data_IF_258845157496
#
_entry.id   IF_258845157496
#
_cell.length_a   1.000
_cell.length_b   1.000
_cell.length_c   1.000
_cell.angle_alpha   90.00
_cell.angle_beta   90.00
_cell.angle_gamma   90.00
#
_symmetry.space_group_name_H-M   'P 1'
#
loop_
_entity.id
_entity.type
_entity.pdbx_description
1 polymer ?
#
# COMPACT_ATOMS: atom_id res chain seq x y z
N UNK A 1 63.70 -23.25 -53.24
CA UNK A 1 63.71 -24.36 -54.12
C UNK A 1 63.27 -25.58 -52.70
N UNK A 2 62.12 -25.53 -52.95
CA UNK A 2 61.37 -27.21 -52.57
C UNK A 2 60.17 -27.47 -52.51
N UNK A 3 59.86 -28.40 -52.98
CA UNK A 3 58.56 -28.94 -53.92
C UNK A 3 57.08 -29.00 -52.92
N UNK A 4 55.88 -28.23 -53.42
CA UNK A 4 54.74 -28.44 -52.70
C UNK A 4 54.25 -30.26 -53.79
N UNK A 5 54.06 -30.87 -52.63
CA UNK A 5 53.13 -32.29 -53.09
C UNK A 5 51.60 -31.58 -52.46
N UNK A 6 50.76 -31.31 -54.19
CA UNK A 6 48.91 -31.51 -53.20
C UNK A 6 48.82 -32.99 -53.39
N UNK A 7 47.78 -32.99 -52.23
CA UNK A 7 47.23 -34.55 -51.90
C UNK A 7 45.65 -34.33 -52.23
N UNK A 8 45.13 -34.60 -53.23
CA UNK A 8 43.77 -34.46 -53.42
C UNK A 8 43.04 -35.49 -52.34
N UNK A 9 42.37 -36.01 -51.41
CA UNK A 9 41.48 -36.22 -50.90
C UNK A 9 39.98 -36.58 -51.33
N UNK A 10 39.68 -37.21 -51.85
CA UNK A 10 37.98 -37.18 -52.52
C UNK A 10 36.88 -37.74 -51.48
N UNK A 11 35.97 -37.03 -51.05
CA UNK A 11 34.86 -36.51 -50.20
C UNK A 11 33.89 -37.87 -50.98
N UNK A 12 33.72 -39.22 -50.84
CA UNK A 12 32.58 -39.91 -51.09
C UNK A 12 31.06 -39.45 -50.17
N UNK A 13 30.34 -38.76 -50.50
CA UNK A 13 29.00 -38.51 -50.16
C UNK A 13 28.16 -39.87 -49.73
N UNK A 14 28.37 -40.37 -48.61
CA UNK A 14 27.48 -41.36 -48.27
C UNK A 14 26.11 -41.02 -47.83
N UNK A 15 25.12 -41.20 -48.82
CA UNK A 15 23.61 -40.83 -48.76
C UNK A 15 22.73 -41.57 -47.93
N UNK A 16 22.22 -41.34 -45.98
CA UNK A 16 21.71 -42.01 -45.16
C UNK A 16 20.32 -41.75 -45.48
N UNK A 17 18.93 -43.19 -45.75
CA UNK A 17 18.46 -43.18 -45.91
C UNK A 17 17.25 -42.01 -44.66
N UNK A 18 16.59 -41.05 -44.79
CA UNK A 18 15.92 -40.39 -44.05
C UNK A 18 14.50 -41.96 -43.05
N UNK A 19 15.05 -41.49 -41.49
CA UNK A 19 14.25 -42.16 -40.44
C UNK A 19 12.97 -41.32 -40.72
N UNK A 20 11.55 -41.96 -41.03
CA UNK A 20 10.15 -41.29 -40.97
C UNK A 20 10.33 -40.48 -39.47
N UNK A 21 9.75 -39.35 -39.48
CA UNK A 21 9.76 -38.45 -38.38
C UNK A 21 8.71 -39.20 -37.46
N UNK A 22 9.21 -38.75 -36.27
CA UNK A 22 8.37 -39.32 -35.22
C UNK A 22 8.07 -37.93 -35.34
N UNK A 23 6.46 -37.60 -35.74
CA UNK A 23 5.64 -36.27 -35.36
C UNK A 23 5.53 -36.35 -33.12
N UNK A 24 5.93 -35.39 -32.85
CA UNK A 24 5.99 -35.36 -31.29
C UNK A 24 4.51 -35.14 -31.14
N UNK A 25 3.65 -36.08 -30.45
CA UNK A 25 2.29 -35.22 -30.29
C UNK A 25 2.63 -34.39 -29.01
N UNK A 26 2.31 -33.04 -29.61
CA UNK A 26 1.89 -31.94 -28.87
C UNK A 26 0.54 -32.38 -27.90
N UNK A 27 0.96 -32.81 -26.99
CA UNK A 27 0.18 -32.96 -25.66
C UNK A 27 -0.01 -31.35 -25.57
N UNK A 28 -1.65 -31.28 -25.62
CA UNK A 28 -2.16 -29.65 -25.51
C UNK A 28 -2.23 -29.63 -24.10
N UNK A 29 -1.39 -29.06 -23.47
CA UNK A 29 -1.09 -28.76 -22.56
C UNK A 29 -2.10 -27.93 -21.97
N UNK A 30 -3.22 -27.84 -21.90
CA UNK A 30 -3.64 -26.73 -21.57
C UNK A 30 -3.82 -26.91 -19.88
N UNK A 31 -3.15 -25.48 -19.58
CA UNK A 31 -3.36 -25.72 -18.03
C UNK A 31 -4.75 -25.51 -16.95
N UNK A 32 -5.05 -26.15 -16.27
CA UNK A 32 -6.08 -25.89 -15.79
C UNK A 32 -5.86 -24.51 -14.86
N UNK A 33 -6.24 -23.70 -15.38
CA UNK A 33 -5.94 -22.30 -14.04
C UNK A 33 -5.88 -22.85 -13.04
N UNK A 34 -4.89 -22.88 -11.84
CA UNK A 34 -4.70 -23.16 -10.85
C UNK A 34 -5.27 -21.69 -9.85
N UNK A 35 -6.17 -22.25 -8.90
CA UNK A 35 -7.23 -21.13 -8.31
C UNK A 35 -5.92 -20.25 -7.39
N UNK A 36 -5.69 -18.89 -7.87
CA UNK A 36 -5.24 -17.81 -7.01
C UNK A 36 -5.60 -17.15 -5.43
N UNK A 37 -5.01 -17.76 -4.43
CA UNK A 37 -5.65 -17.10 -3.21
C UNK A 37 -5.00 -16.48 -2.63
N UNK A 38 -5.16 -15.15 -2.28
CA UNK A 38 -4.23 -13.78 -1.31
C UNK A 38 -4.75 -13.75 -0.32
N UNK A 39 -3.73 -13.51 0.79
CA UNK A 39 -4.14 -12.60 1.81
C UNK A 39 -3.61 -11.02 1.67
N UNK A 40 -4.78 -10.40 2.07
CA UNK A 40 -4.47 -8.91 1.37
C UNK A 40 -4.94 -8.21 3.01
N UNK A 41 -3.82 -7.78 3.76
CA UNK A 41 -3.68 -7.26 4.68
C UNK A 41 -3.88 -5.59 4.50
N UNK A 42 -3.85 -4.73 6.02
CA UNK A 42 -3.83 -3.37 6.03
C UNK A 42 -2.11 -3.28 6.13
N UNK A 43 -2.03 -1.78 6.87
CA UNK A 43 -0.62 -1.26 7.67
C UNK A 43 -0.24 -1.96 8.58
N UNK A 44 1.12 -2.46 8.23
CA UNK A 44 2.05 -3.23 9.78
C UNK A 44 3.12 -2.26 9.67
N UNK A 45 2.93 -1.82 11.28
CA UNK A 45 4.05 -1.33 11.87
C UNK A 45 4.49 -2.19 13.02
N UNK A 46 5.94 -3.22 12.57
CA UNK A 46 6.29 -3.81 13.68
C UNK A 46 7.70 -3.23 14.45
N UNK A 47 7.51 -3.55 15.39
CA UNK A 47 8.73 -3.46 16.59
C UNK A 47 8.74 -4.21 17.46
N UNK A 48 8.37 -5.49 17.72
CA UNK A 48 8.21 -6.51 18.82
C UNK A 48 8.31 -7.87 17.66
N UNK A 49 9.42 -8.55 18.25
CA UNK A 49 9.02 -9.98 17.56
C UNK A 49 7.59 -10.57 17.34
N UNK A 50 7.35 -11.30 16.88
CA UNK A 50 6.38 -12.22 16.43
C UNK A 50 5.98 -13.59 16.99
N UNK A 51 7.06 -14.49 16.40
CA UNK A 51 8.02 -15.79 16.68
C UNK A 51 7.51 -16.32 18.09
N UNK A 52 7.90 -15.60 18.92
CA UNK A 52 7.81 -16.13 20.26
C UNK A 52 6.18 -16.29 20.90
N UNK A 53 5.38 -15.58 20.32
CA UNK A 53 3.31 -15.82 20.90
C UNK A 53 2.93 -17.32 20.29
N UNK A 54 2.39 -17.64 21.42
CA UNK A 54 1.55 -19.10 21.40
C UNK A 54 0.06 -18.64 21.31
N UNK A 55 -0.67 -18.12 21.57
CA UNK A 55 -1.86 -17.65 21.43
C UNK A 55 -2.81 -18.58 20.30
N UNK A 56 -3.99 -19.09 20.86
CA UNK A 56 -4.35 -20.26 19.67
C UNK A 56 -4.69 -19.25 18.90
N UNK A 57 -5.77 -18.02 19.05
CA UNK A 57 -6.09 -16.76 17.72
C UNK A 57 -4.63 -16.05 16.74
N UNK A 58 -3.82 -16.49 17.94
CA UNK A 58 -2.93 -15.80 17.18
C UNK A 58 -2.24 -16.90 15.88
N UNK A 59 -1.82 -18.08 16.50
CA UNK A 59 -1.40 -18.75 15.44
C UNK A 59 -2.38 -18.87 14.59
N UNK A 60 -3.84 -19.06 14.45
CA UNK A 60 -4.58 -19.25 13.79
C UNK A 60 -4.61 -18.42 12.62
N UNK A 61 -4.26 -17.15 13.28
CA UNK A 61 -4.25 -16.03 12.05
C UNK A 61 -2.89 -15.85 11.12
N UNK A 62 -1.58 -16.61 11.52
CA UNK A 62 -0.68 -17.13 11.40
C UNK A 62 -0.93 -18.17 10.17
N UNK A 63 -1.70 -19.18 10.42
CA UNK A 63 -1.95 -20.29 9.25
C UNK A 63 -2.69 -19.71 8.44
N UNK A 64 -4.28 -18.64 8.61
CA UNK A 64 -4.48 -18.16 7.85
C UNK A 64 -3.58 -17.42 6.68
N UNK A 65 -2.54 -16.71 7.09
CA UNK A 65 -1.71 -15.95 6.20
C UNK A 65 -0.59 -17.03 5.50
N UNK A 66 -0.05 -17.56 5.78
CA UNK A 66 0.42 -19.04 5.52
C UNK A 66 0.02 -19.61 4.51
N UNK A 67 -1.55 -19.99 4.71
CA UNK A 67 -2.30 -21.29 3.67
C UNK A 67 -3.02 -20.28 2.61
N UNK A 68 -2.47 -18.67 2.39
CA UNK A 68 -2.32 -18.07 1.19
C UNK A 68 -1.34 -18.66 -0.03
N UNK A 69 -1.94 -18.51 -1.55
CA UNK A 69 -0.39 -18.70 -1.80
C UNK A 69 0.30 -17.22 -2.33
N UNK A 70 -0.09 -16.11 -1.96
CA UNK A 70 0.63 -14.75 -1.76
C UNK A 70 0.27 -13.68 -0.25
N UNK A 71 0.74 -13.71 0.43
CA UNK A 71 0.18 -12.48 1.68
C UNK A 71 1.24 -11.47 0.97
N UNK A 72 0.23 -10.52 1.57
CA UNK A 72 0.42 -8.89 1.25
C UNK A 72 0.08 -7.97 2.26
N UNK A 73 0.95 -7.44 2.46
CA UNK A 73 0.78 -6.01 3.90
C UNK A 73 1.38 -4.58 3.01
N UNK A 74 1.29 -3.46 3.41
CA UNK A 74 1.58 -2.44 3.24
C UNK A 74 2.62 -2.69 4.68
N UNK A 75 4.14 -2.19 4.38
CA UNK A 75 4.90 -1.93 5.22
C UNK A 75 5.26 -0.52 5.52
N UNK A 76 4.46 0.17 7.09
CA UNK A 76 4.36 1.66 7.04
C UNK A 76 5.76 1.70 7.84
N UNK A 77 6.73 1.35 8.01
CA UNK A 77 8.16 1.77 8.64
C UNK A 77 8.81 1.35 7.79
N UNK A 78 10.67 1.82 8.60
CA UNK A 78 11.47 1.88 7.71
C UNK A 78 12.71 0.75 8.49
N UNK A 79 13.32 -0.44 8.13
CA UNK A 79 14.16 -0.96 9.06
C UNK A 79 15.59 -0.38 8.71
N UNK A 80 16.23 0.20 9.54
CA UNK A 80 17.26 0.54 9.64
C UNK A 80 18.61 0.26 11.43
N UNK A 81 19.29 0.56 11.33
CA UNK A 81 20.37 0.87 12.75
C UNK A 81 20.42 2.76 12.90
N UNK A 82 19.90 3.01 12.26
CA UNK A 82 20.00 4.74 12.56
C UNK A 82 21.38 5.35 11.50
N UNK A 83 21.50 4.48 10.66
CA UNK A 83 22.70 4.85 9.65
C UNK A 83 22.32 6.19 9.08
N UNK A 84 20.81 6.60 8.42
CA UNK A 84 20.37 8.18 8.23
C UNK A 84 20.00 8.74 9.35
N UNK A 85 19.78 9.60 9.07
CA UNK A 85 19.15 10.91 9.69
C UNK A 85 17.59 11.45 10.03
N UNK A 86 17.39 11.55 10.74
CA UNK A 86 15.89 12.12 11.03
C UNK A 86 15.74 13.37 9.92
N UNK A 87 14.29 13.02 9.17
CA UNK A 87 13.92 14.48 8.42
C UNK A 87 13.17 15.08 8.99
N UNK A 88 13.63 16.27 8.79
CA UNK A 88 12.91 17.36 9.65
C UNK A 88 11.10 17.47 9.38
N UNK A 89 10.54 16.74 8.88
CA UNK A 89 9.15 16.16 9.17
C UNK A 89 8.71 14.85 8.90
N UNK A 90 8.37 14.38 9.51
CA UNK A 90 7.88 12.54 9.72
C UNK A 90 6.59 12.66 8.86
N UNK A 91 6.07 11.65 8.44
CA UNK A 91 4.71 11.36 8.57
C UNK A 91 4.12 11.25 9.76
N UNK A 92 4.48 11.53 10.77
CA UNK A 92 3.57 11.45 12.23
C UNK A 92 4.48 11.05 13.16
N UNK A 93 5.23 9.94 13.97
CA UNK A 93 5.80 9.33 14.44
C UNK A 93 7.03 9.14 13.67
N UNK A 94 8.35 9.21 14.18
CA UNK A 94 8.79 8.64 13.70
C UNK A 94 9.21 6.85 13.09
N UNK A 95 9.24 6.38 12.70
CA UNK A 95 9.07 5.12 12.43
C UNK A 95 9.87 4.03 12.01
N UNK A 96 10.42 3.22 12.95
CA UNK A 96 11.80 2.75 13.08
C UNK A 96 11.35 1.39 13.76
N UNK A 97 12.33 0.24 12.63
CA UNK A 97 12.53 -0.99 13.16
C UNK A 97 13.56 -1.41 13.28
N UNK A 98 14.06 -2.67 13.92
CA UNK A 98 15.67 -3.24 13.80
C UNK A 98 15.29 -4.01 12.54
N UNK A 99 16.49 -3.90 11.56
CA UNK A 99 16.60 -4.75 10.08
C UNK A 99 15.83 -6.46 10.42
N UNK A 100 16.51 -7.26 11.77
CA UNK A 100 16.50 -8.46 12.05
C UNK A 100 14.80 -8.41 12.31
N UNK A 101 13.99 -7.60 12.23
CA UNK A 101 12.62 -7.99 12.17
C UNK A 101 12.23 -8.17 10.99
N UNK A 102 12.38 -7.90 9.83
CA UNK A 102 12.01 -8.27 8.63
C UNK A 102 11.86 -10.14 8.95
N UNK A 103 12.52 -10.41 9.31
CA UNK A 103 12.46 -12.32 9.57
C UNK A 103 11.22 -12.61 10.29
N UNK A 104 10.63 -11.51 10.96
CA UNK A 104 9.33 -11.80 11.71
C UNK A 104 8.49 -11.75 10.77
N UNK A 105 8.18 -10.49 9.71
CA UNK A 105 7.27 -10.52 8.55
C UNK A 105 7.29 -11.99 7.95
N UNK A 106 8.73 -12.36 7.55
CA UNK A 106 8.61 -13.41 6.43
C UNK A 106 8.07 -14.49 7.44
N UNK A 107 8.19 -14.53 8.48
CA UNK A 107 8.37 -16.18 9.67
C UNK A 107 6.58 -16.00 9.72
N UNK A 108 6.07 -14.63 10.00
CA UNK A 108 4.37 -14.69 9.22
C UNK A 108 3.88 -15.11 8.26
N UNK A 109 4.89 -15.37 7.36
CA UNK A 109 4.24 -16.02 5.81
C UNK A 109 3.90 -14.84 5.03
N UNK A 110 4.38 -13.82 5.16
CA UNK A 110 4.68 -12.58 3.88
C UNK A 110 5.29 -12.42 3.17
N UNK A 111 4.91 -12.63 1.91
CA UNK A 111 5.63 -12.61 0.59
C UNK A 111 5.79 -11.37 0.30
N UNK A 112 5.17 -10.79 0.00
CA UNK A 112 4.82 -8.82 -0.52
C UNK A 112 5.01 -7.68 0.08
N UNK A 113 5.29 -6.98 -0.15
CA UNK A 113 4.78 -5.68 0.74
C UNK A 113 5.06 -4.07 -0.01
N UNK A 114 4.25 -3.11 0.69
CA UNK A 114 4.33 -1.94 -0.39
C UNK A 114 4.81 -1.01 1.06
N UNK A 115 5.53 -0.43 0.55
CA UNK A 115 6.85 0.33 0.62
C UNK A 115 6.39 2.20 0.58
N UNK A 116 5.30 2.64 -0.48
CA UNK A 116 5.33 3.92 -0.46
C UNK A 116 3.63 4.23 0.62
N UNK A 117 4.82 4.97 1.56
CA UNK A 117 3.36 5.67 2.27
C UNK A 117 4.12 7.01 3.04
N UNK A 118 3.37 7.38 4.30
CA UNK A 118 3.93 8.49 4.63
C UNK A 118 5.05 8.42 5.53
N UNK A 119 5.58 7.07 6.11
CA UNK A 119 6.75 7.01 6.74
C UNK A 119 7.62 6.78 5.95
N UNK A 120 7.67 6.64 4.53
CA UNK A 120 8.92 6.48 3.55
C UNK A 120 10.41 7.53 3.42
N UNK A 121 10.12 8.54 4.30
CA UNK A 121 11.14 9.41 4.27
C UNK A 121 11.20 9.70 5.56
N UNK A 122 11.02 8.99 6.94
CA UNK A 122 11.19 9.42 7.64
C UNK A 122 12.93 9.39 8.84
N UNK A 123 13.78 8.62 8.01
CA UNK A 123 15.25 8.98 8.40
C UNK A 123 16.07 8.59 7.15
N UNK A 124 15.64 10.14 6.48
CA UNK A 124 16.60 10.18 4.76
C UNK A 124 16.18 9.11 3.75
N UNK A 125 17.03 9.13 2.72
CA UNK A 125 17.39 8.56 1.56
C UNK A 125 18.30 6.82 2.01
N UNK A 126 18.91 7.15 2.79
CA UNK A 126 19.77 5.83 2.88
C UNK A 126 19.23 5.13 3.83
N UNK A 127 17.85 5.16 4.86
CA UNK A 127 16.89 4.48 5.19
C UNK A 127 15.53 3.70 4.24
N UNK A 128 15.82 4.54 3.40
CA UNK A 128 14.69 3.71 2.20
C UNK A 128 15.43 2.22 1.61
N UNK A 129 17.52 3.04 1.49
CA UNK A 129 17.77 1.71 0.54
C UNK A 129 18.09 0.79 1.56
N UNK A 130 18.69 0.75 2.92
CA UNK A 130 18.41 -0.48 4.05
C UNK A 130 17.66 -1.08 4.42
N UNK A 131 15.87 -0.05 4.08
CA UNK A 131 14.70 -0.99 4.33
C UNK A 131 14.89 -1.85 2.61
N UNK A 132 14.87 -1.22 2.04
CA UNK A 132 14.82 -2.69 0.68
C UNK A 132 15.92 -4.10 0.59
N UNK A 133 17.08 -3.52 1.51
CA UNK A 133 18.62 -4.35 1.82
C UNK A 133 17.55 -5.86 2.58
N UNK A 134 16.79 -4.79 4.20
CA UNK A 134 16.41 -5.83 4.85
C UNK A 134 15.50 -6.43 4.31
N UNK A 135 14.76 -6.23 3.72
CA UNK A 135 13.87 -7.33 3.16
C UNK A 135 13.90 -7.95 2.26
N UNK A 136 15.05 -7.75 1.05
CA UNK A 136 15.34 -8.83 0.30
C UNK A 136 16.82 -9.40 0.72
N UNK A 137 17.19 -9.55 2.13
CA UNK A 137 17.66 -10.45 2.62
C UNK A 137 16.99 -11.48 3.23
N UNK A 138 15.48 -11.39 3.36
CA UNK A 138 14.82 -12.77 3.45
C UNK A 138 13.88 -12.87 2.63
N UNK A 139 13.86 -12.14 1.18
CA UNK A 139 13.32 -13.08 0.20
C UNK A 139 11.94 -12.44 0.37
N UNK A 140 11.83 -11.34 0.69
CA UNK A 140 10.56 -10.57 0.55
C UNK A 140 10.27 -9.33 -0.20
N UNK A 141 9.41 -9.59 -1.37
CA UNK A 141 9.26 -9.04 -2.47
C UNK A 141 9.13 -7.27 -1.74
N UNK A 142 9.50 -6.02 -2.42
CA UNK A 142 8.57 -5.20 -1.96
C UNK A 142 8.62 -3.56 -3.27
N UNK A 143 7.51 -3.19 -3.39
CA UNK A 143 7.25 -2.34 -4.29
C UNK A 143 7.00 -0.70 -3.51
N UNK A 144 7.22 0.27 -4.43
CA UNK A 144 6.98 1.59 -4.21
C UNK A 144 8.05 2.68 -4.02
N UNK A 145 9.20 2.26 -3.68
CA UNK A 145 10.49 2.78 -3.48
C UNK A 145 11.55 2.63 -4.38
N UNK A 146 12.27 3.49 -4.93
CA UNK A 146 13.40 3.41 -5.41
C UNK A 146 14.51 4.16 -5.30
N UNK A 147 15.66 4.52 -6.20
CA UNK A 147 16.81 5.06 -6.16
C UNK A 147 16.50 6.56 -6.96
N UNK A 148 14.97 6.38 -8.11
CA UNK A 148 14.45 7.46 -8.69
C UNK A 148 13.05 7.32 -8.80
N UNK A 149 12.26 8.23 -9.46
CA UNK A 149 11.24 8.11 -9.67
C UNK A 149 10.49 7.03 -10.81
N UNK A 150 11.45 6.47 -11.51
CA UNK A 150 11.15 5.48 -12.74
C UNK A 150 11.18 4.43 -11.33
N UNK A 151 12.32 3.45 -10.84
CA UNK A 151 12.14 2.96 -10.27
C UNK A 151 11.13 2.82 -8.96
N UNK A 152 11.11 3.99 -8.39
CA UNK A 152 9.92 3.75 -7.14
C UNK A 152 8.46 3.33 -8.27
N UNK A 153 8.21 3.76 -9.23
CA UNK A 153 6.84 3.50 -10.33
C UNK A 153 6.92 2.08 -10.78
N UNK A 154 8.07 1.03 -10.74
CA UNK A 154 7.96 -0.11 -11.26
C UNK A 154 7.71 -1.34 -10.94
N UNK A 155 6.33 -2.22 -11.21
CA UNK A 155 5.82 -3.01 -10.63
C UNK A 155 7.21 -4.15 -9.91
N UNK A 156 7.05 -4.94 -9.24
CA UNK A 156 7.56 -6.15 -8.46
C UNK A 156 6.87 -7.26 -9.14
N UNK A 157 7.69 -8.49 -9.24
CA UNK A 157 6.94 -9.95 -8.94
C UNK A 157 7.57 -10.57 -8.38
N UNK A 158 6.42 -11.84 -7.85
CA UNK A 158 6.58 -12.44 -7.27
C UNK A 158 5.82 -13.88 -7.38
N UNK A 159 6.36 -15.06 -8.16
CA UNK A 159 5.97 -15.78 -8.01
C UNK A 159 5.84 -17.28 -7.47
N UNK A 160 4.10 -17.66 -7.74
CA UNK A 160 4.08 -18.43 -6.89
C UNK A 160 4.02 -20.05 -7.72
N UNK A 161 3.19 -20.86 -7.37
CA UNK A 161 2.53 -22.22 -8.24
C UNK A 161 1.39 -21.86 -8.90
N UNK A 162 0.35 -20.79 -8.41
CA UNK A 162 -0.91 -20.14 -9.13
C UNK A 162 -0.90 -19.49 -10.11
N UNK A 163 0.76 -18.78 -10.24
CA UNK A 163 1.22 -17.48 -11.38
C UNK A 163 1.97 -16.30 -10.87
N UNK A 164 2.31 -15.64 -11.37
CA UNK A 164 2.88 -14.82 -11.43
C UNK A 164 2.01 -13.34 -11.15
N UNK A 165 2.53 -12.80 -9.64
CA UNK A 165 1.91 -11.49 -8.62
C UNK A 165 2.36 -10.19 -9.63
N UNK A 166 1.81 -9.01 -10.26
CA UNK A 166 2.87 -7.76 -10.11
C UNK A 166 2.49 -7.15 -9.11
N UNK A 167 3.49 -6.82 -8.17
CA UNK A 167 2.47 -5.45 -6.76
C UNK A 167 3.36 -4.04 -7.33
N UNK A 168 2.29 -3.28 -7.49
CA UNK A 168 2.80 -1.84 -7.35
C UNK A 168 1.87 -0.85 -6.22
N UNK A 169 3.12 0.00 -5.47
CA UNK A 169 2.72 0.34 -4.26
C UNK A 169 3.02 2.21 -4.70
N UNK A 170 1.80 2.89 -4.16
CA UNK A 170 1.73 4.27 -4.29
C UNK A 170 1.08 5.29 -3.17
N UNK A 171 1.76 6.45 -2.37
CA UNK A 171 1.44 7.30 -1.28
C UNK A 171 0.27 8.78 -2.15
N UNK A 172 -0.70 9.48 -1.51
CA UNK A 172 -1.12 10.07 -1.99
C UNK A 172 -0.89 11.05 -0.33
N UNK A 173 -0.45 10.76 0.24
CA UNK A 173 -0.37 11.01 1.94
C UNK A 173 1.20 10.92 2.18
N UNK A 174 2.21 12.00 1.79
CA UNK A 174 3.90 11.81 2.03
C UNK A 174 4.18 13.32 2.52
N UNK A 175 5.23 13.71 3.26
CA UNK A 175 6.04 14.67 3.30
C UNK A 175 6.42 15.00 1.55
N UNK A 176 6.68 16.29 1.53
CA UNK A 176 7.17 16.59 0.18
C UNK A 176 8.48 16.37 -0.19
N UNK A 177 9.55 15.87 0.54
CA UNK A 177 10.81 15.21 0.71
C UNK A 177 10.94 14.13 0.43
N UNK A 178 9.99 13.08 0.69
CA UNK A 178 9.84 11.65 0.47
C UNK A 178 9.58 11.18 -0.83
N UNK A 179 9.14 12.24 -1.45
CA UNK A 179 9.42 12.12 -2.90
C UNK A 179 10.22 11.09 -3.58
N UNK A 180 10.24 10.50 -4.36
CA UNK A 180 10.73 10.34 -5.55
C UNK A 180 11.40 11.41 -6.52
N UNK A 181 12.99 11.43 -6.81
CA UNK A 181 12.63 12.53 -8.30
C UNK A 181 13.35 11.99 -9.18
N UNK A 182 12.53 12.41 -10.44
CA UNK A 182 13.15 11.78 -11.88
C UNK A 182 14.51 12.14 -12.23
N UNK A 183 15.10 10.90 -12.72
CA UNK A 183 16.23 10.69 -13.24
C UNK A 183 16.36 11.85 -14.54
N UNK A 184 17.69 12.59 -14.67
CA UNK A 184 17.78 13.20 -16.07
C UNK A 184 19.44 12.43 -16.51
N UNK A 185 19.29 12.96 -17.95
CA UNK A 185 20.74 12.33 -18.33
C UNK A 185 22.19 12.68 -17.48
N UNK A 186 21.95 14.03 -16.71
CA UNK A 186 22.83 14.77 -16.40
C UNK A 186 23.11 14.79 -14.97
N UNK A 187 21.99 14.45 -14.57
CA UNK A 187 21.47 14.78 -12.75
C UNK A 187 20.74 13.41 -12.67
N UNK A 188 21.43 12.47 -11.27
CA UNK A 188 20.51 11.90 -10.83
C UNK A 188 19.30 12.33 -10.17
N UNK A 189 18.40 10.96 -10.37
CA UNK A 189 16.81 11.07 -9.55
C UNK A 189 17.16 11.00 -7.93
N UNK A 190 16.37 11.57 -7.48
CA UNK A 190 16.24 11.33 -6.27
C UNK A 190 15.90 10.16 -5.29
N UNK A 191 16.49 9.21 -4.81
CA UNK A 191 15.37 8.07 -3.81
C UNK A 191 14.45 8.67 -3.10
N UNK A 192 13.23 7.43 -3.18
CA UNK A 192 11.78 8.11 -2.68
C UNK A 192 10.90 6.84 -2.68
N UNK A 193 9.88 7.27 -2.59
CA UNK A 193 8.71 6.57 -2.98
C UNK A 193 8.03 7.55 -4.17
N UNK A 194 6.80 6.48 -4.65
CA UNK A 194 5.72 6.58 -6.28
C UNK A 194 4.66 7.65 -5.65
N UNK A 195 4.69 8.98 -5.95
CA UNK A 195 3.98 9.53 -5.74
C UNK A 195 2.23 9.41 -6.38
N UNK A 196 1.19 9.30 -5.65
CA UNK A 196 0.28 9.76 -6.71
C UNK A 196 -0.31 11.00 -5.74
N UNK A 197 -0.06 11.69 -6.14
CA UNK A 197 -0.67 13.26 -6.37
C UNK A 197 -1.98 13.90 -6.60
N UNK A 198 -2.84 14.87 -5.95
CA UNK A 198 -3.59 15.21 -6.27
C UNK A 198 -3.63 16.78 -6.43
N UNK A 199 -5.20 17.40 -7.09
CA UNK A 199 -5.25 18.65 -6.76
C UNK A 199 -6.35 18.38 -6.65
N UNK A 200 -6.93 19.65 -5.43
CA UNK A 200 -7.94 20.37 -4.60
C UNK A 200 -8.63 21.28 -5.53
N UNK A 201 -9.72 21.28 -5.62
CA UNK A 201 -10.34 22.85 -6.12
C UNK A 201 -11.47 22.77 -5.13
N UNK A 202 -11.42 24.54 -4.52
CA UNK A 202 -12.89 24.41 -3.20
C UNK A 202 -13.87 25.41 -3.97
N UNK A 203 -15.11 24.72 -4.06
CA UNK A 203 -15.71 25.42 -5.18
C UNK A 203 -16.90 25.97 -4.23
N UNK A 204 -17.03 27.93 -4.27
CA UNK A 204 -17.47 28.72 -2.90
C UNK A 204 -18.20 29.34 -3.98
N UNK A 205 -19.14 30.62 -3.00
CA UNK A 205 -20.47 31.46 -3.72
C UNK A 205 -19.38 32.59 -4.00
N UNK A 206 -20.02 33.14 -5.61
CA UNK A 206 -19.73 34.71 -5.80
C UNK A 206 -18.96 35.66 -4.52
N UNK A 207 -19.85 35.58 -3.74
CA UNK A 207 -19.46 36.29 -2.34
C UNK A 207 -18.33 35.95 -1.96
N UNK A 208 -17.82 34.59 -1.46
CA UNK A 208 -17.15 34.04 -1.13
C UNK A 208 -15.77 34.37 -1.50
N UNK A 209 -16.12 34.46 -3.28
CA UNK A 209 -14.66 34.81 -4.11
C UNK A 209 -14.16 36.16 -3.76
N UNK A 210 -14.92 36.85 -3.80
CA UNK A 210 -14.93 38.86 -3.73
C UNK A 210 -14.38 38.43 -1.95
N UNK A 211 -15.16 38.31 -1.32
CA UNK A 211 -14.48 38.25 0.46
C UNK A 211 -13.17 37.87 0.31
N UNK A 212 -12.78 36.79 -0.37
CA UNK A 212 -11.43 35.78 -0.07
C UNK A 212 -10.43 36.90 -1.07
N UNK A 213 -10.96 37.72 -2.17
CA UNK A 213 -9.74 38.56 -2.84
C UNK A 213 -9.62 39.78 -2.24
N UNK A 214 -11.09 40.60 -1.47
CA UNK A 214 -10.52 41.49 -0.28
C UNK A 214 -9.57 41.20 0.48
N UNK A 215 -9.74 39.54 1.29
CA UNK A 215 -8.85 39.78 2.12
C UNK A 215 -7.46 39.39 2.06
N UNK A 216 -7.12 38.37 0.81
CA UNK A 216 -5.89 38.56 0.17
C UNK A 216 -5.27 40.03 0.02
N UNK A 217 -5.88 40.91 -0.55
CA UNK A 217 -5.74 42.37 -1.09
C UNK A 217 -5.18 43.28 0.37
N UNK A 218 -5.62 42.51 1.99
CA UNK A 218 -5.39 43.18 2.80
C UNK A 218 -3.75 42.85 3.00
N UNK A 219 -3.57 41.74 2.91
CA UNK A 219 -2.16 40.77 3.43
C UNK A 219 -1.33 41.13 2.21
N UNK A 220 -1.77 41.40 1.42
CA UNK A 220 -0.73 41.88 0.09
C UNK A 220 -0.60 40.77 -0.81
N UNK A 221 -1.36 39.58 -0.80
CA UNK A 221 -1.46 38.57 -1.97
C UNK A 221 -1.79 39.18 -2.81
N UNK A 222 -1.72 38.88 -4.00
CA UNK A 222 -2.38 39.62 -5.58
C UNK A 222 -3.67 38.51 -5.57
N UNK A 223 -4.90 39.31 -5.98
CA UNK A 223 -6.01 38.27 -6.04
C UNK A 223 -6.45 37.58 -7.17
N UNK A 224 -5.62 37.63 -8.21
CA UNK A 224 -5.59 37.92 -9.44
C UNK A 224 -6.43 38.43 -10.52
N UNK A 225 -6.60 38.25 -11.62
CA UNK A 225 -7.25 39.19 -12.87
C UNK A 225 -8.36 38.57 -12.99
N UNK A 226 -8.81 36.79 -12.66
CA UNK A 226 -10.30 36.45 -12.61
C UNK A 226 -11.22 36.66 -12.04
N UNK A 227 -12.30 37.01 -12.33
CA UNK A 227 -13.43 37.47 -10.84
C UNK A 227 -13.86 36.37 -10.64
N UNK A 228 -14.05 35.22 -11.21
CA UNK A 228 -14.93 34.13 -10.70
C UNK A 228 -14.03 32.94 -9.97
N UNK A 229 -12.33 33.14 -9.99
CA UNK A 229 -11.82 32.19 -9.27
C UNK A 229 -10.09 33.20 -8.34
N UNK A 230 -9.63 32.56 -7.44
CA UNK A 230 -8.71 33.06 -6.87
C UNK A 230 -7.69 31.87 -6.13
N UNK A 231 -6.27 32.02 -6.21
CA UNK A 231 -5.60 30.85 -5.97
C UNK A 231 -4.70 31.62 -4.09
N UNK A 232 -5.36 31.30 -3.11
CA UNK A 232 -5.50 31.72 -2.12
C UNK A 232 -4.42 30.67 -1.18
N UNK A 233 -3.47 31.08 -0.57
CA UNK A 233 -2.29 30.37 0.13
C UNK A 233 -2.46 28.84 -0.31
N UNK A 234 -1.70 29.05 -1.21
CA UNK A 234 -1.60 27.83 -2.28
C UNK A 234 -3.20 26.91 -2.72
N UNK A 235 -4.32 26.92 -2.17
CA UNK A 235 -5.24 26.70 -2.39
C UNK A 235 -5.97 27.08 -3.53
N UNK A 236 -6.75 26.56 -4.60
CA UNK A 236 -7.51 27.66 -5.19
C UNK A 236 -9.08 27.33 -5.50
N UNK A 237 -9.83 28.46 -5.26
CA UNK A 237 -11.14 28.99 -5.19
C UNK A 237 -12.09 29.14 -6.46
N UNK A 238 -13.17 28.41 -7.05
CA UNK A 238 -13.84 28.86 -7.78
C UNK A 238 -15.17 29.06 -7.72
N UNK A 239 -16.04 30.00 -8.19
CA UNK A 239 -17.20 30.75 -7.76
C UNK A 239 -17.84 29.15 -8.29
N UNK A 240 -19.31 28.92 -7.63
CA UNK A 240 -20.07 27.94 -7.88
C UNK A 240 -21.41 28.49 -7.41
N UNK A 241 -22.59 27.97 -7.98
CA UNK A 241 -24.06 28.12 -7.09
C UNK A 241 -24.25 27.11 -6.10
N UNK A 242 -23.20 26.46 -5.99
CA UNK A 242 -23.43 25.01 -4.94
C UNK A 242 -22.11 24.90 -4.01
N UNK A 243 -21.71 25.31 -3.12
CA UNK A 243 -20.23 25.38 -2.36
C UNK A 243 -20.35 23.27 -2.32
N UNK A 244 -18.74 23.34 -2.72
CA UNK A 244 -18.14 22.13 -3.22
C UNK A 244 -17.12 21.87 -2.66
N UNK A 245 -16.16 20.69 -2.96
CA UNK A 245 -15.06 20.21 -2.79
C UNK A 245 -14.53 19.11 -3.42
N UNK A 246 -13.58 19.19 -4.80
CA UNK A 246 -13.39 18.33 -5.66
C UNK A 246 -12.34 18.03 -5.52
N UNK A 247 -11.87 16.83 -5.67
CA UNK A 247 -10.20 15.97 -5.69
C UNK A 247 -10.30 15.56 -7.24
N UNK A 248 -8.74 15.54 -7.37
CA UNK A 248 -8.89 15.14 -9.01
C UNK A 248 -7.47 14.44 -9.02
N UNK A 249 -7.22 13.40 -9.40
CA UNK A 249 -5.70 12.78 -9.51
C UNK A 249 -5.14 13.53 -10.12
N UNK A 250 -3.53 13.64 -9.83
CA UNK A 250 -2.59 14.69 -10.84
C UNK A 250 -2.31 14.13 -11.86
N UNK A 251 -2.44 14.59 -13.04
CA UNK A 251 -2.82 13.54 -14.32
C UNK A 251 -1.25 12.95 -14.70
N UNK A 252 -0.15 13.54 -14.57
CA UNK A 252 0.86 12.42 -14.61
C UNK A 252 1.23 11.57 -13.90
N UNK A 253 0.80 11.49 -13.08
CA UNK A 253 1.18 10.46 -12.07
C UNK A 253 -0.08 9.48 -12.31
N UNK A 254 -1.04 9.77 -11.89
CA UNK A 254 -2.02 9.32 -12.67
C UNK A 254 -2.06 8.15 -13.68
N UNK A 255 -1.72 8.54 -14.88
CA UNK A 255 -1.06 8.55 -16.21
C UNK A 255 0.09 7.16 -16.31
N UNK A 256 1.31 7.62 -15.81
CA UNK A 256 2.21 7.61 -15.54
C UNK A 256 2.28 5.82 -14.80
N UNK A 257 0.78 5.92 -13.42
CA UNK A 257 0.98 4.18 -12.98
C UNK A 257 0.10 3.75 -13.48
N UNK A 258 -0.89 4.11 -14.60
CA UNK A 258 -1.84 3.19 -14.74
C UNK A 258 -0.67 2.78 -16.60
N UNK A 259 -0.09 3.18 -16.73
CA UNK A 259 1.26 2.66 -17.90
C UNK A 259 1.82 1.62 -17.04
N UNK A 260 2.39 2.00 -16.03
CA UNK A 260 2.67 0.37 -15.10
C UNK A 260 1.94 -0.58 -15.09
N UNK A 261 0.94 -0.26 -14.41
CA UNK A 261 -0.05 -1.38 -14.39
C UNK A 261 -0.20 -2.24 -15.82
N UNK A 262 -0.73 -1.51 -16.94
CA UNK A 262 -1.12 -2.21 -18.32
C UNK A 262 0.36 -3.07 -18.65
N UNK A 263 1.89 -2.82 -18.26
CA UNK A 263 3.07 -3.02 -18.33
C UNK A 263 2.92 -4.36 -17.66
N UNK A 264 2.56 -4.28 -16.35
CA UNK A 264 2.73 -5.45 -15.58
C UNK A 264 1.55 -6.11 -15.92
N UNK A 265 0.47 -6.24 -16.67
CA UNK A 265 -0.73 -6.91 -16.65
C UNK A 265 -0.27 -8.35 -17.98
N UNK A 266 0.81 -7.40 -18.69
CA UNK A 266 1.54 -8.13 -19.68
C UNK A 266 2.35 -9.36 -19.42
N UNK A 267 3.14 -9.34 -18.31
CA UNK A 267 3.87 -10.11 -17.44
C UNK A 267 3.68 -10.61 -16.35
N UNK A 268 2.43 -10.83 -15.99
CA UNK A 268 1.52 -11.64 -15.10
C UNK A 268 0.49 -11.55 -15.01
N UNK A 269 0.19 -12.69 -14.65
CA UNK A 269 -1.51 -13.01 -14.09
C UNK A 269 -2.73 -12.04 -13.16
N UNK A 270 -1.77 -11.32 -12.26
CA UNK A 270 -1.93 -10.64 -11.12
C UNK A 270 -1.73 -9.53 -11.22
N UNK A 271 -2.69 -8.54 -10.47
CA UNK A 271 -1.47 -7.16 -10.57
C UNK A 271 -2.36 -6.44 -9.30
N UNK A 272 -1.39 -6.40 -7.97
CA UNK A 272 -2.07 -5.73 -6.70
C UNK A 272 -1.53 -4.32 -7.14
N UNK A 273 -2.73 -3.51 -6.97
CA UNK A 273 -2.91 -2.00 -7.26
C UNK A 273 -2.57 -1.68 -5.36
N UNK A 274 -1.38 -1.13 -4.68
CA UNK A 274 -1.50 -0.79 -3.09
C UNK A 274 -1.21 0.87 -3.28
N UNK A 275 -2.37 1.17 -2.08
CA UNK A 275 -2.66 2.63 -2.43
C UNK A 275 -2.29 3.26 -0.72
N UNK A 276 -1.49 4.23 -0.03
CA UNK A 276 -1.46 4.59 1.23
C UNK A 276 -2.18 6.36 1.19
N UNK A 277 -3.31 6.36 1.96
CA UNK A 277 -4.05 7.53 1.59
C UNK A 277 -4.62 7.76 2.90
N UNK A 278 -4.27 9.09 3.35
CA UNK A 278 -5.31 8.83 4.31
C UNK A 278 -6.32 10.07 4.63
N UNK A 279 -6.53 10.27 3.23
CA UNK A 279 -7.75 11.46 2.26
C UNK A 279 -9.03 11.17 2.64
N UNK A 280 -9.83 11.43 3.03
CA UNK A 280 -11.19 11.16 2.92
C UNK A 280 -11.95 12.12 2.56
N UNK A 281 -13.36 12.04 1.84
CA UNK A 281 -14.48 12.70 1.49
C UNK A 281 -14.41 13.45 2.69
N UNK A 282 -14.87 14.86 2.22
CA UNK A 282 -15.54 15.65 3.38
C UNK A 282 -16.77 15.80 4.31
N UNK A 283 -16.31 15.54 5.43
CA UNK A 283 -17.68 15.76 6.05
C UNK A 283 -18.07 14.03 6.57
N UNK A 284 -17.23 13.34 5.64
CA UNK A 284 -17.17 11.83 6.34
C UNK A 284 -15.65 10.80 5.56
N UNK A 285 -15.40 10.53 7.03
CA UNK A 285 -13.93 10.13 7.16
C UNK A 285 -13.92 8.68 6.35
N UNK A 286 -15.12 7.88 6.51
CA UNK A 286 -15.38 6.54 5.84
C UNK A 286 -15.17 6.44 4.65
N UNK A 287 -15.76 7.30 3.93
CA UNK A 287 -15.55 7.23 2.65
C UNK A 287 -14.15 7.78 1.89
N UNK A 288 -13.86 6.70 0.91
CA UNK A 288 -12.52 7.64 0.29
C UNK A 288 -12.73 8.94 -0.07
N UNK A 289 -11.63 10.03 -0.27
CA UNK A 289 -11.66 11.15 -1.15
C UNK A 289 -11.85 10.84 -2.93
N UNK A 290 -12.61 12.03 -3.35
CA UNK A 290 -12.65 11.40 -4.89
C UNK A 290 -11.71 10.86 -5.97
N UNK A 291 -10.82 11.90 -5.43
CA UNK A 291 -9.33 11.58 -6.57
C UNK A 291 -9.36 10.47 -5.97
N UNK A 292 -9.40 8.91 -5.04
CA UNK A 292 -8.64 7.84 -4.88
C UNK A 292 -9.94 6.77 -5.37
N UNK A 293 -11.14 7.33 -5.41
CA UNK A 293 -12.03 6.71 -5.89
C UNK A 293 -12.01 6.90 -7.34
N UNK A 294 -11.44 7.86 -8.08
CA UNK A 294 -11.14 7.80 -9.40
C UNK A 294 -10.02 7.60 -9.95
N UNK A 295 -9.10 7.27 -9.02
CA UNK A 295 -7.60 6.48 -9.37
C UNK A 295 -8.11 5.12 -9.11
N UNK A 296 -8.91 4.65 -8.10
CA UNK A 296 -8.88 3.02 -8.03
C UNK A 296 -9.71 2.32 -9.40
N UNK A 297 -11.15 2.87 -9.63
CA UNK A 297 -11.68 2.89 -10.78
C UNK A 297 -10.51 2.60 -11.97
N UNK A 298 -9.85 3.83 -12.22
CA UNK A 298 -8.75 4.19 -13.54
C UNK A 298 -7.24 2.93 -13.48
N UNK A 299 -7.03 2.23 -12.33
CA UNK A 299 -6.61 1.41 -11.86
C UNK A 299 -7.04 0.16 -12.56
N UNK A 300 -8.37 -0.19 -11.78
CA UNK A 300 -8.89 -1.52 -12.18
C UNK A 300 -9.18 -1.46 -14.32
N UNK A 301 -9.80 -0.54 -14.19
CA UNK A 301 -9.80 -0.70 -16.14
C UNK A 301 -8.51 -0.19 -16.61
N UNK A 302 -7.19 -0.36 -16.04
CA UNK A 302 -5.60 -0.55 -16.26
C UNK A 302 -5.05 -2.08 -16.46
N UNK A 303 -5.87 -2.96 -15.73
CA UNK A 303 -5.68 -4.34 -15.74
C UNK A 303 -5.48 -4.39 -14.27
N UNK A 304 -5.37 -3.92 -12.83
CA UNK A 304 -5.19 -4.12 -11.59
C UNK A 304 -6.29 -5.18 -11.21
N UNK A 305 -5.72 -6.27 -10.77
CA UNK A 305 -6.79 -7.25 -10.36
C UNK A 305 -7.36 -6.70 -8.86
N UNK A 306 -6.86 -6.19 -8.15
CA UNK A 306 -7.43 -4.98 -6.91
C UNK A 306 -6.55 -4.08 -6.64
N UNK A 307 -6.95 -3.31 -6.20
CA UNK A 307 -6.61 -2.00 -5.81
C UNK A 307 -6.68 -2.37 -3.75
N UNK A 308 -5.69 -2.16 -3.07
CA UNK A 308 -5.80 -2.55 -1.65
C UNK A 308 -5.06 -0.99 -0.79
N UNK A 309 -5.98 -0.30 -0.55
CA UNK A 309 -6.32 0.76 0.07
C UNK A 309 -6.13 0.59 1.49
N UNK A 310 -5.01 1.51 2.12
CA UNK A 310 -4.38 1.55 3.46
C UNK A 310 -3.77 3.29 3.89
N UNK A 311 -3.35 3.16 5.03
CA UNK A 311 -3.16 4.82 6.01
C UNK A 311 -3.78 4.86 6.99
N UNK A 312 -5.26 5.36 6.60
CA UNK A 312 -6.35 6.00 8.12
C UNK A 312 -6.56 5.10 9.52
N UNK A 313 -5.62 4.26 9.76
CA UNK A 313 -5.92 2.95 10.72
C UNK A 313 -6.95 2.47 10.88
N UNK A 314 -7.71 2.66 9.83
CA UNK A 314 -9.17 2.29 10.41
C UNK A 314 -9.80 1.78 9.19
N UNK A 315 -10.69 0.66 8.99
CA UNK A 315 -11.20 0.04 7.93
C UNK A 315 -12.47 1.33 7.19
N UNK A 316 -12.50 1.28 5.77
CA UNK A 316 -13.40 1.84 5.16
C UNK A 316 -13.99 0.97 4.75
N UNK A 317 -15.09 1.49 3.32
CA UNK A 317 -15.97 0.31 2.76
C UNK A 317 -15.05 -0.28 1.54
N UNK A 318 -16.12 -1.66 0.88
CA UNK A 318 -15.23 -2.26 -0.14
C UNK A 318 -16.02 -2.15 -1.51
N UNK A 319 -15.56 -1.80 -2.46
CA UNK A 319 -16.24 -1.70 -3.94
C UNK A 319 -15.89 -2.86 -4.83
N UNK A 320 -16.84 -3.75 -5.27
CA UNK A 320 -16.52 -4.64 -6.31
C UNK A 320 -16.67 -3.63 -7.60
N UNK A 321 -16.13 -3.20 -8.39
CA UNK A 321 -16.04 -2.46 -9.61
C UNK A 321 -15.60 -3.48 -10.40
N UNK A 322 -16.37 -3.71 -11.51
CA UNK A 322 -16.03 -4.63 -12.93
C UNK A 322 -15.66 -5.81 -12.65
N UNK A 323 -16.11 -6.48 -11.77
CA UNK A 323 -16.16 -7.75 -11.08
C UNK A 323 -14.69 -7.84 -10.13
N UNK A 324 -13.55 -6.73 -9.42
CA UNK A 324 -12.69 -6.77 -9.11
C UNK A 324 -12.87 -6.17 -7.93
N UNK A 325 -12.07 -6.54 -6.66
CA UNK A 325 -12.38 -5.43 -5.34
C UNK A 325 -11.15 -4.45 -5.06
N UNK A 326 -12.19 -3.46 -4.61
CA UNK A 326 -11.29 -2.42 -4.14
C UNK A 326 -11.48 -1.90 -2.66
N UNK A 327 -10.45 -2.04 -1.89
CA UNK A 327 -10.16 -1.87 -0.42
C UNK A 327 -9.97 -0.67 -0.33
N UNK A 328 -10.75 0.32 0.41
CA UNK A 328 -10.64 1.84 0.80
C UNK A 328 -9.72 2.08 1.70
N UNK A 329 -9.78 1.03 2.86
CA UNK A 329 -8.71 1.14 4.04
C UNK A 329 -9.28 -0.25 4.04
N UNK A 330 -8.08 -1.11 4.54
CA UNK A 330 -7.44 -2.17 5.23
C UNK A 330 -7.76 -2.30 6.82
N UNK A 331 -7.56 -1.11 7.29
CA UNK A 331 -6.73 -0.60 8.55
C UNK A 331 -5.69 -1.17 8.79
N UNK A 332 -5.07 -1.65 9.94
CA UNK A 332 -3.75 -2.24 10.66
C UNK A 332 -3.93 -3.33 10.63
N UNK A 333 -2.90 -4.21 10.27
CA UNK A 333 -2.49 -5.53 10.11
C UNK A 333 -1.51 -5.99 11.29
N UNK A 334 -0.22 -4.63 11.81
CA UNK A 334 0.15 -4.82 12.76
C UNK A 334 0.10 -3.46 12.93
N UNK A 335 -0.09 -3.14 14.66
CA UNK A 335 0.34 -1.53 15.19
C UNK A 335 1.20 -1.46 16.54
N UNK A 336 1.90 -1.82 16.33
CA UNK A 336 3.14 -1.77 17.39
C UNK A 336 3.42 -0.11 17.55
N UNK A 337 3.39 1.39 17.30
CA UNK A 337 3.54 2.05 17.27
C UNK A 337 3.65 2.52 19.04
N UNK A 338 3.33 2.14 19.64
CA UNK A 338 3.85 2.84 21.12
C UNK A 338 4.88 1.82 21.40
N UNK A 339 5.73 0.97 20.79
CA UNK A 339 6.90 0.81 20.85
C UNK A 339 8.02 0.36 20.23
N UNK A 340 7.88 1.70 19.34
CA UNK A 340 9.36 2.26 19.19
C UNK A 340 10.64 2.53 19.77
N UNK A 341 11.41 1.94 19.34
CA UNK A 341 12.86 2.10 20.60
C UNK A 341 12.79 3.58 20.88
N UNK A 342 13.20 4.63 19.91
CA UNK A 342 13.76 5.72 20.17
C UNK A 342 13.28 6.75 19.02
N UNK A 343 13.01 7.80 19.44
CA UNK A 343 12.31 9.14 18.18
C UNK A 343 13.47 10.15 18.63
N UNK A 344 13.91 11.05 17.29
CA UNK A 344 14.29 12.16 17.41
C UNK A 344 13.58 13.14 18.50
N UNK A 345 14.15 14.21 18.81
CA UNK A 345 14.40 15.20 19.81
C UNK A 345 12.96 16.20 18.89
N UNK A 346 13.04 16.12 17.65
CA UNK A 346 11.88 16.63 17.15
C UNK A 346 10.56 16.49 17.36
N UNK A 347 10.06 14.86 18.19
CA UNK A 347 9.17 14.65 18.22
C UNK A 347 8.52 14.64 19.66
N UNK A 348 9.47 15.23 20.98
CA UNK A 348 9.37 15.61 21.81
C UNK A 348 9.14 16.74 22.16
N UNK A 349 9.70 17.84 21.30
CA UNK A 349 10.10 19.23 21.23
C UNK A 349 8.04 19.66 21.45
N UNK A 350 7.12 19.39 20.35
CA UNK A 350 6.24 19.91 20.70
C UNK A 350 4.86 19.70 21.83
N UNK A 351 5.84 18.47 22.38
CA UNK A 351 5.18 18.17 23.94
C UNK A 351 5.47 18.52 24.91
N UNK A 352 6.53 19.62 24.84
CA UNK A 352 7.41 20.04 25.88
C UNK A 352 8.04 19.04 26.46
N UNK A 353 9.17 17.93 25.86
CA UNK A 353 9.59 17.01 27.11
C UNK A 353 11.07 17.19 26.14
N UNK A 354 12.01 16.99 26.99
CA UNK A 354 13.61 17.04 27.12
C UNK A 354 14.00 15.75 26.17
N UNK A 355 15.17 15.56 26.18
CA UNK A 355 16.25 14.74 25.53
C UNK A 355 16.39 13.61 26.79
N UNK A 356 15.89 13.67 27.96
CA UNK A 356 15.95 12.68 29.38
C UNK A 356 14.22 12.03 28.82
N UNK A 357 13.69 12.02 28.55
CA UNK A 357 12.46 11.77 28.20
C UNK A 357 12.24 10.43 27.78
N UNK A 358 11.61 9.31 28.11
CA UNK A 358 11.67 8.05 27.74
C UNK A 358 10.41 8.28 26.67
N UNK A 359 10.56 6.92 25.27
CA UNK A 359 8.85 7.07 24.83
C UNK A 359 8.13 7.01 25.46
N UNK A 360 7.74 5.97 26.88
CA UNK A 360 6.70 5.98 27.87
C UNK A 360 6.42 7.38 27.81
N UNK A 361 7.03 8.37 28.03
CA UNK A 361 6.54 9.82 28.55
C UNK A 361 5.93 10.42 27.40
N UNK A 362 6.70 10.38 26.59
CA UNK A 362 6.23 10.84 24.83
C UNK A 362 4.60 10.37 25.19
N UNK A 363 4.93 8.70 24.66
CA UNK A 363 3.31 8.59 24.38
C UNK A 363 2.30 8.76 25.60
N UNK A 364 2.64 8.76 27.03
CA UNK A 364 1.92 9.35 27.92
C UNK A 364 1.44 10.55 27.59
N UNK A 365 2.43 11.53 27.09
CA UNK A 365 1.49 12.66 27.06
C UNK A 365 0.82 13.24 25.58
N UNK A 366 1.20 12.53 24.66
CA UNK A 366 0.72 12.46 23.10
C UNK A 366 -0.78 11.91 23.24
N UNK A 367 -0.97 10.89 24.00
CA UNK A 367 -2.09 9.90 24.25
C UNK A 367 -3.10 10.35 25.29
N UNK A 368 -2.72 11.30 26.35
CA UNK A 368 -2.88 11.71 27.50
C UNK A 368 -3.40 10.48 28.50
N UNK A 369 -2.42 9.70 28.39
CA UNK A 369 -2.51 8.62 29.07
C UNK A 369 -3.39 7.61 28.80
N UNK A 370 -3.47 7.49 27.76
CA UNK A 370 -4.44 6.72 26.39
C UNK A 370 -5.58 6.90 26.69
N UNK A 371 -6.06 8.14 27.33
CA UNK A 371 -7.33 8.75 26.87
C UNK A 371 -7.75 9.14 25.56
N UNK A 372 -6.77 9.44 24.93
CA UNK A 372 -7.23 10.25 23.26
C UNK A 372 -6.65 9.65 22.33
N UNK A 373 -6.16 9.77 21.35
CA UNK A 373 -5.33 9.44 19.71
C UNK A 373 -6.02 8.09 19.63
N UNK A 374 -5.08 7.54 19.02
CA UNK A 374 -5.17 6.28 18.94
C UNK A 374 -5.62 4.95 19.89
N UNK A 375 -4.70 5.02 21.06
CA UNK A 375 -5.45 3.90 22.49
C UNK A 375 -6.63 4.04 22.91
N UNK A 376 -7.11 5.45 22.50
CA UNK A 376 -8.54 5.84 22.74
C UNK A 376 -9.79 4.89 21.99
N UNK A 377 -9.50 5.14 20.91
CA UNK A 377 -10.03 4.58 19.42
C UNK A 377 -10.06 2.93 18.90
N UNK A 378 -11.43 2.27 19.55
CA UNK A 378 -11.19 0.93 19.54
C UNK A 378 -11.42 1.05 18.11
N UNK A 379 -11.81 1.62 16.81
CA UNK A 379 -11.71 1.24 15.53
C UNK A 379 -10.04 0.74 15.03
N UNK A 380 -9.33 1.66 15.56
CA UNK A 380 -7.70 1.31 15.26
C UNK A 380 -7.16 -0.04 15.51
N UNK A 381 -7.70 -0.67 16.29
CA UNK A 381 -7.97 -2.12 16.35
C UNK A 381 -8.63 -2.90 16.40
N UNK A 382 -9.25 -2.71 15.14
CA UNK A 382 -10.22 -3.66 14.41
C UNK A 382 -9.92 -3.74 12.76
N UNK A 383 -9.40 -4.77 12.59
CA UNK A 383 -9.08 -5.08 11.17
C UNK A 383 -9.93 -6.07 10.33
N UNK A 384 -9.39 -6.68 9.18
CA UNK A 384 -9.64 -7.76 8.46
C UNK A 384 -8.68 -8.32 7.71
N UNK A 385 -8.05 -9.95 7.34
CA UNK A 385 -7.69 -10.16 6.69
C UNK A 385 -9.03 -10.55 5.29
N UNK A 386 -8.67 -10.09 4.08
CA UNK A 386 -9.19 -10.04 2.96
C UNK A 386 -8.54 -11.75 2.05
N UNK A 387 -9.50 -12.18 1.65
CA UNK A 387 -9.16 -13.43 1.23
C UNK A 387 -9.71 -13.40 0.05
N UNK A 388 -9.00 -13.32 -1.39
CA UNK A 388 -9.48 -13.10 -2.93
C UNK A 388 -9.00 -14.20 -3.40
N UNK A 389 -10.23 -15.28 -4.09
CA UNK A 389 -9.56 -16.15 -4.76
C UNK A 389 -10.19 -16.22 -6.18
N UNK A 390 -9.18 -16.16 -7.12
CA UNK A 390 -9.28 -16.04 -8.39
C UNK A 390 -8.68 -17.38 -9.10
N UNK A 391 -9.86 -17.32 -10.28
CA UNK A 391 -9.88 -18.25 -10.98
C UNK A 391 -9.19 -17.92 -12.96
N UNK A 392 -8.12 -18.04 -12.90
CA UNK A 392 -7.37 -17.28 -14.27
C UNK A 392 -7.53 -15.23 -13.94
N UNK A 393 -7.93 -14.55 -14.57
CA UNK A 393 -8.67 -13.10 -14.37
C UNK A 393 -9.79 -13.15 -13.48
N UNK A 394 -10.70 -14.18 -13.06
CA UNK A 394 -12.17 -13.76 -12.65
C UNK A 394 -11.76 -14.31 -11.11
N UNK A 395 -12.25 -12.95 -10.30
CA UNK A 395 -12.86 -13.02 -8.99
C UNK A 395 -13.81 -14.36 -8.56
N UNK A 396 -13.28 -15.54 -7.88
CA UNK A 396 -14.79 -15.97 -7.55
C UNK A 396 -15.01 -16.27 -5.89
N UNK A 397 -14.19 -15.36 -5.39
CA UNK A 397 -14.87 -15.88 -4.11
C UNK A 397 -13.90 -14.91 -3.12
N UNK A 398 -14.18 -14.12 -2.00
CA UNK A 398 -14.02 -12.81 -1.36
C UNK A 398 -14.20 -13.36 -0.02
N UNK A 399 -13.47 -13.40 0.97
CA UNK A 399 -13.91 -13.65 2.44
C UNK A 399 -13.07 -12.71 3.29
N UNK A 400 -13.51 -12.34 4.25
CA UNK A 400 -13.29 -11.25 4.89
C UNK A 400 -13.01 -11.81 6.40
N UNK A 401 -11.85 -11.96 7.29
CA UNK A 401 -11.62 -12.78 8.33
C UNK A 401 -11.28 -11.36 9.69
N UNK A 402 -12.40 -11.27 10.30
CA UNK A 402 -12.18 -10.36 11.46
C UNK A 402 -10.91 -10.81 12.37
N UNK A 403 -9.93 -9.51 12.21
CA UNK A 403 -9.02 -9.80 13.66
C UNK A 403 -8.91 -8.28 14.39
N UNK A 404 -8.33 -8.60 15.69
CA UNK A 404 -8.28 -7.23 16.63
C UNK A 404 -7.01 -7.56 16.84
N UNK A 405 -6.50 -5.98 16.86
CA UNK A 405 -5.15 -6.02 17.33
C UNK A 405 -5.08 -5.51 18.77
N UNK A 406 -5.84 -5.85 20.01
CA UNK A 406 -6.08 -5.92 21.21
C UNK A 406 -6.44 -4.58 21.78
N UNK A 407 -7.33 -3.85 21.39
CA UNK A 407 -7.94 -2.61 22.52
C UNK A 407 -8.38 -2.89 23.82
N UNK A 408 -7.19 -1.69 24.34
CA UNK A 408 -7.47 -1.36 25.41
C UNK A 408 -6.28 -2.62 26.64
N UNK A 409 -5.43 -3.41 25.70
CA UNK A 409 -4.56 -3.75 26.37
C UNK A 409 -3.04 -3.11 26.58
N UNK A 410 -2.73 -3.13 28.00
CA UNK A 410 -1.15 -2.52 27.88
C UNK A 410 -0.34 -2.22 26.53
N UNK A 411 0.58 -0.94 26.24
CA UNK A 411 1.34 -0.63 24.89
C UNK A 411 2.28 -2.00 24.57
N UNK A 412 3.08 -2.67 25.69
CA UNK A 412 3.41 -3.88 25.27
C UNK A 412 2.95 -5.39 24.60
N UNK A 413 1.85 -5.12 24.77
CA UNK A 413 0.51 -6.69 24.43
C UNK A 413 -0.35 -6.22 23.43
N UNK A 414 -0.55 -4.81 22.83
CA UNK A 414 -0.72 -4.59 21.68
C UNK A 414 -0.50 -4.48 20.39
N UNK A 415 -1.21 -4.47 19.34
CA UNK A 415 -0.30 -3.92 18.22
C UNK A 415 -0.37 -5.47 17.34
N UNK A 416 -0.77 -6.55 18.21
CA UNK A 416 -0.39 -8.26 17.14
C UNK A 416 -1.84 -8.01 16.43
N UNK A 417 -1.52 -8.98 15.17
CA UNK A 417 -2.87 -9.40 15.12
C UNK A 417 -3.61 -10.50 15.44
N UNK A 418 -4.52 -10.77 16.07
CA UNK A 418 -5.20 -12.06 16.24
C UNK A 418 -6.55 -12.30 15.78
N UNK A 419 -7.44 -13.88 15.53
CA UNK A 419 -8.75 -13.64 15.01
C UNK A 419 -9.24 -13.07 16.27
N UNK A 420 -10.10 -12.37 15.66
CA UNK A 420 -11.50 -11.65 16.71
C UNK A 420 -12.84 -12.74 17.16
N UNK A 421 -12.80 -12.28 18.69
CA UNK A 421 -14.17 -13.06 18.91
C UNK A 421 -15.16 -13.12 18.43
N UNK A 422 -15.93 -13.65 18.28
CA UNK A 422 -17.29 -13.93 17.63
C UNK A 422 -18.58 -12.68 17.47
N UNK A 423 -18.41 -12.06 18.75
CA UNK A 423 -18.85 -10.66 19.01
C UNK A 423 -18.29 -9.37 18.18
N UNK A 424 -17.04 -9.25 18.14
CA UNK A 424 -16.30 -8.48 18.10
C UNK A 424 -16.14 -8.49 16.48
N UNK A 425 -15.93 -9.79 15.82
CA UNK A 425 -15.82 -10.26 14.19
C UNK A 425 -17.55 -9.89 13.94
N UNK A 426 -18.24 -10.05 14.56
CA UNK A 426 -19.82 -9.64 13.69
C UNK A 426 -19.87 -8.03 13.71
N UNK A 427 -19.82 -7.22 14.91
CA UNK A 427 -19.02 -5.94 15.02
C UNK A 427 -18.59 -5.08 13.68
N UNK A 428 -17.08 -5.80 13.53
CA UNK A 428 -16.45 -5.25 12.35
C UNK A 428 -16.99 -5.42 11.27
N UNK A 429 -17.55 -6.74 10.96
CA UNK A 429 -18.23 -7.39 9.37
C UNK A 429 -19.31 -6.33 9.36
N UNK A 430 -19.99 -5.93 10.77
CA UNK A 430 -21.56 -4.66 10.20
C UNK A 430 -21.02 -3.27 10.20
N UNK A 431 -20.22 -3.44 10.59
CA UNK A 431 -19.26 -1.74 10.31
C UNK A 431 -18.85 -1.99 8.58
N UNK A 432 -18.05 -2.79 8.41
CA UNK A 432 -17.90 -3.10 7.01
C UNK A 432 -19.54 -3.33 6.06
N UNK A 433 -20.11 -3.63 6.01
CA UNK A 433 -21.94 -3.72 5.35
C UNK A 433 -21.73 -2.53 5.41
N UNK A 434 -21.69 -1.44 6.14
CA UNK A 434 -22.51 -0.19 6.24
C UNK A 434 -21.94 0.62 5.51
N UNK A 435 -20.07 0.55 5.85
CA UNK A 435 -19.41 1.30 4.87
C UNK A 435 -19.22 0.83 3.22
N UNK A 436 -19.29 -0.52 2.97
CA UNK A 436 -19.64 -0.81 1.74
C UNK A 436 -21.36 -0.47 0.81
N UNK A 437 -21.88 -0.14 1.64
CA UNK A 437 -23.41 0.23 1.22
C UNK A 437 -23.73 0.91 -0.41
N UNK A 438 -22.63 2.10 0.46
CA UNK A 438 -23.08 3.50 -0.80
C UNK A 438 -22.27 2.74 -2.06
N UNK A 439 -21.54 2.02 -2.41
CA UNK A 439 -20.89 1.39 -3.23
C UNK A 439 -21.65 0.03 -3.91
N UNK A 440 -22.90 -0.46 -3.61
CA UNK A 440 -23.33 -1.40 -3.67
C UNK A 440 -23.28 -3.17 -3.03
N UNK A 441 -21.91 -2.95 -2.72
CA UNK A 441 -21.31 -4.16 -2.17
C UNK A 441 -22.39 -4.90 -1.22
N UNK A 442 -22.35 -6.06 -0.92
CA UNK A 442 -23.58 -7.00 -0.32
C UNK A 442 -22.17 -7.82 0.60
N UNK A 443 -22.39 -7.78 1.59
CA UNK A 443 -21.33 -8.62 2.73
C UNK A 443 -22.74 -9.58 4.07
N UNK A 444 -21.93 -10.70 3.72
CA UNK A 444 -23.17 -11.53 4.73
C UNK A 444 -21.94 -12.02 6.08
N UNK A 445 -22.03 -11.72 7.24
CA UNK A 445 -21.57 -12.38 8.25
C UNK A 445 -22.02 -13.91 8.01
N UNK A 446 -21.17 -14.42 8.06
CA UNK A 446 -21.65 -16.38 8.52
C UNK A 446 -20.52 -17.31 8.86
N UNK A 447 -20.16 -17.63 10.09
CA UNK A 447 -19.17 -18.87 10.78
C UNK A 447 -18.25 -17.94 11.10
N UNK A 448 -18.32 -16.45 11.62
CA UNK A 448 -16.99 -15.53 11.96
C UNK A 448 -16.47 -15.25 10.89
N UNK A 449 -17.14 -14.75 9.86
CA UNK A 449 -16.10 -14.87 8.53
C UNK A 449 -17.32 -13.90 7.85
N UNK A 450 -17.07 -12.68 7.29
CA UNK A 450 -17.56 -11.95 6.28
C UNK A 450 -17.52 -12.50 4.70
N UNK A 451 -18.78 -12.90 4.01
CA UNK A 451 -18.58 -13.22 2.52
C UNK A 451 -18.96 -12.31 1.89
N UNK A 452 -18.46 -12.15 0.56
CA UNK A 452 -18.32 -10.56 0.09
C UNK A 452 -19.23 -11.15 -1.36
N UNK A 453 -20.52 -10.83 -1.95
CA UNK A 453 -21.32 -11.48 -3.09
C UNK A 453 -20.64 -10.69 -3.95
N UNK A 454 -19.98 -11.38 -5.38
CA UNK A 454 -19.70 -11.25 -6.07
C UNK A 454 -20.66 -10.93 -7.55
N UNK A 455 -20.80 -10.09 -8.13
CA UNK A 455 -21.67 -10.06 -9.14
C UNK A 455 -21.45 -11.06 -10.38
N UNK A 456 -22.11 -11.59 -11.25
CA UNK A 456 -21.90 -12.28 -12.14
C UNK A 456 -22.16 -11.69 -12.98
#
# INVERSE_FOLDING_TARGET
MRLLKSITAGLSLAVLPAAPGLFAQTTDFTPTAASMTMALTGDSIITQRLAPYKEPQFLQMIELIRGADLAFTNFEMLFHNYEGFPSAVSGGTYMRAEPALAKELAWAGIDVVGLANNHTGDYSHESIVTTAKALDDVGIVHAGTGANLQQAREARYADTAAGRVAVISASSSFPVHSRAGQQRSDVHGRPGLNPLRFNTTYYVTEASIAQLKALAGQVGAAPGNNPNEITFMTNRFVAAAEPRVETVPHPEDFEAIKASIRDAKTMSEYVIMSVHSHEAAPGDRFAPAQFFRTFAHGAIDAGASTVVGHGPHYLKGIEIYKGKPIFYSMGDFIFQNDTVLRLPADNYEPYNLDYTARISDFNARRYNNDTSGFPANPMIWESVVAMPVYKGDKLTELKLYPITLGYGKPSGRRGRPMMADPVLGKKIIDDLIKFSAPYGTKITFQNGVGIVEIPQ
#
